data_IF_048030855408
#
_entry.id   IF_048030855408
#
_cell.length_a   1.000
_cell.length_b   1.000
_cell.length_c   1.000
_cell.angle_alpha   90.00
_cell.angle_beta   90.00
_cell.angle_gamma   90.00
#
_symmetry.space_group_name_H-M   'P 1'
#
loop_
_entity.id
_entity.type
_entity.pdbx_description
1 polymer ?
#
# COMPACT_ATOMS: atom_id res chain seq x y z
N UNK A 1 18.96 -9.92 -12.21
CA UNK A 1 17.68 -9.80 -12.99
C UNK A 1 17.19 -9.09 -11.72
N UNK A 2 15.99 -7.69 -11.95
CA UNK A 2 15.70 -6.31 -10.81
C UNK A 2 14.79 -7.37 -9.49
N UNK A 3 14.35 -7.07 -9.10
CA UNK A 3 13.78 -7.65 -7.89
C UNK A 3 12.78 -6.75 -7.71
N UNK A 4 11.32 -7.27 -7.46
CA UNK A 4 10.31 -6.96 -7.68
C UNK A 4 9.98 -5.70 -6.56
N UNK A 5 9.01 -5.28 -6.89
CA UNK A 5 8.44 -4.21 -5.91
C UNK A 5 6.89 -4.33 -5.59
N UNK A 6 6.24 -4.45 -4.31
CA UNK A 6 4.90 -4.76 -3.96
C UNK A 6 4.77 -3.02 -3.19
N UNK A 7 3.36 -2.49 -4.58
CA UNK A 7 3.23 -1.30 -3.86
C UNK A 7 1.62 -1.24 -3.14
N UNK A 8 1.72 -0.87 -2.32
CA UNK A 8 0.47 -1.43 -1.13
C UNK A 8 -0.15 0.23 -1.18
N UNK A 9 -1.36 0.53 -1.89
CA UNK A 9 -2.16 1.19 -1.13
C UNK A 9 -2.92 1.40 -0.52
N UNK A 10 -3.34 1.91 0.76
CA UNK A 10 -4.09 1.51 2.00
C UNK A 10 -4.90 2.43 1.90
N UNK A 11 -6.15 2.23 1.31
CA UNK A 11 -8.05 3.29 1.07
C UNK A 11 -8.09 3.16 2.16
N UNK A 12 -9.45 4.34 1.97
CA UNK A 12 -10.42 4.23 2.80
C UNK A 12 -11.61 3.11 2.40
N UNK A 13 -11.74 2.23 1.79
CA UNK A 13 -12.78 1.24 1.51
C UNK A 13 -12.03 -0.29 1.43
N UNK A 14 -10.49 -0.02 0.41
CA UNK A 14 -9.89 -0.92 -0.33
C UNK A 14 -8.73 -0.96 0.20
N UNK A 15 -7.76 -1.83 0.15
CA UNK A 15 -6.24 -2.08 -0.19
C UNK A 15 -6.00 -2.75 -1.08
N UNK A 16 -5.25 -1.89 -2.11
CA UNK A 16 -4.64 -2.39 -3.18
C UNK A 16 -3.48 -2.78 -3.44
N UNK A 17 -2.58 -4.11 -3.29
CA UNK A 17 -1.06 -4.46 -4.21
C UNK A 17 -0.91 -4.18 -5.39
N UNK A 18 -0.08 -3.97 -5.84
CA UNK A 18 0.56 -4.71 -7.22
C UNK A 18 1.96 -4.86 -7.23
N UNK A 19 2.26 -5.46 -8.05
CA UNK A 19 3.99 -6.25 -7.74
C UNK A 19 4.28 -6.44 -8.87
N UNK A 20 5.29 -5.78 -9.31
CA UNK A 20 5.67 -5.39 -10.54
C UNK A 20 7.10 -5.80 -11.02
N UNK A 21 7.84 -6.00 -12.11
CA UNK A 21 9.47 -5.67 -12.16
C UNK A 21 10.03 -5.68 -13.12
N UNK A 22 10.76 -4.89 -13.20
CA UNK A 22 11.61 -4.46 -14.52
C UNK A 22 11.98 -4.96 -15.56
N UNK A 23 12.05 -5.51 -16.46
CA UNK A 23 12.94 -7.11 -17.51
C UNK A 23 14.54 -6.02 -17.74
N UNK A 24 15.02 -6.83 -18.39
CA UNK A 24 16.58 -6.05 -18.72
C UNK A 24 16.43 -5.21 -20.07
N UNK A 25 15.33 -5.38 -20.59
CA UNK A 25 14.90 -4.36 -21.95
C UNK A 25 14.19 -2.95 -21.49
N UNK A 26 14.19 -3.21 -20.01
CA UNK A 26 13.29 -2.01 -19.56
C UNK A 26 11.46 -2.24 -19.52
N UNK A 27 11.33 -3.13 -19.80
CA UNK A 27 9.96 -3.22 -19.45
C UNK A 27 9.48 -3.72 -18.50
N UNK A 28 8.14 -3.10 -18.09
CA UNK A 28 7.47 -3.47 -16.88
C UNK A 28 6.47 -4.69 -16.97
N UNK A 29 6.46 -5.60 -15.92
CA UNK A 29 6.12 -6.59 -15.94
C UNK A 29 5.08 -6.83 -14.88
N UNK A 30 3.76 -6.82 -14.25
CA UNK A 30 2.68 -6.89 -13.71
C UNK A 30 2.90 -8.01 -13.38
N UNK A 31 3.54 -8.51 -12.16
CA UNK A 31 3.15 -10.18 -11.44
C UNK A 31 2.10 -10.72 -10.84
N UNK A 32 1.37 -9.80 -10.06
CA UNK A 32 0.29 -9.98 -9.22
C UNK A 32 -0.53 -8.93 -9.28
N UNK A 33 -1.76 -8.79 -8.80
CA UNK A 33 -2.35 -7.77 -8.46
C UNK A 33 -3.50 -7.96 -7.38
N UNK A 34 -3.47 -7.58 -6.23
CA UNK A 34 -4.60 -8.13 -5.37
C UNK A 34 -5.27 -6.86 -4.95
N UNK A 35 -6.63 -7.08 -4.20
CA UNK A 35 -7.23 -5.91 -3.81
C UNK A 35 -8.57 -6.26 -2.63
N UNK A 36 -8.47 -6.00 -1.58
CA UNK A 36 -9.11 -6.38 -0.58
C UNK A 36 -10.26 -5.38 0.28
N UNK A 37 -11.33 -5.41 0.24
CA UNK A 37 -12.60 -4.58 0.94
C UNK A 37 -12.34 -4.58 2.49
N UNK A 38 -11.50 -3.69 2.89
CA UNK A 38 -11.27 -3.61 4.26
C UNK A 38 -12.33 -2.54 4.81
N UNK A 39 -12.75 -1.37 4.51
CA UNK A 39 -13.45 -0.41 5.04
C UNK A 39 -13.07 -0.06 6.24
N UNK A 40 -11.98 0.96 5.94
CA UNK A 40 -11.06 1.32 7.23
C UNK A 40 -12.10 2.42 7.78
N UNK A 41 -13.21 3.19 7.13
CA UNK A 41 -13.58 4.22 7.65
C UNK A 41 -15.38 3.89 7.68
N UNK A 42 -15.44 1.98 8.43
CA UNK A 42 -16.78 2.32 8.54
C UNK A 42 -16.87 2.20 9.80
N UNK A 43 -18.04 2.12 9.98
CA UNK A 43 -18.96 1.72 11.95
C UNK A 43 -19.38 3.26 12.33
N UNK A 44 -19.87 4.42 11.61
CA UNK A 44 -20.14 6.01 11.85
C UNK A 44 -19.85 6.92 11.17
N UNK A 45 -20.79 8.18 11.07
CA UNK A 45 -21.17 9.43 10.69
C UNK A 45 -19.96 10.29 10.41
N UNK A 46 -18.91 9.98 11.41
CA UNK A 46 -18.49 11.03 11.95
C UNK A 46 -16.95 10.26 11.77
N UNK A 47 -15.83 9.81 10.91
CA UNK A 47 -14.67 9.45 10.92
C UNK A 47 -13.59 10.38 11.31
N UNK A 48 -13.47 9.45 12.59
CA UNK A 48 -12.28 10.02 13.68
C UNK A 48 -11.14 8.87 14.01
N UNK A 49 -11.31 7.46 14.09
CA UNK A 49 -10.82 6.63 14.41
C UNK A 49 -11.08 5.52 13.51
N UNK A 50 -10.21 4.91 13.45
CA UNK A 50 -10.33 3.20 12.88
C UNK A 50 -10.93 2.50 14.47
N UNK A 51 -11.96 1.78 13.79
CA UNK A 51 -12.29 1.18 14.73
C UNK A 51 -11.90 -0.30 14.70
N UNK A 52 -11.74 -1.16 15.86
CA UNK A 52 -10.87 -2.23 15.84
C UNK A 52 -11.31 -3.43 15.32
N UNK A 53 -12.52 -3.51 15.18
CA UNK A 53 -12.57 -4.66 14.13
C UNK A 53 -12.20 -4.00 12.92
N UNK A 54 -12.43 -2.74 12.15
CA UNK A 54 -11.59 -2.36 10.92
C UNK A 54 -10.13 -2.68 11.16
N UNK A 55 -9.26 -2.03 12.24
CA UNK A 55 -8.37 -2.67 12.32
C UNK A 55 -7.58 -4.27 12.16
N UNK A 56 -8.49 -4.90 12.78
CA UNK A 56 -8.43 -6.46 12.75
C UNK A 56 -8.18 -6.83 11.28
N UNK A 57 -9.91 -5.97 10.02
CA UNK A 57 -9.38 -6.41 8.75
C UNK A 57 -8.48 -6.23 8.31
N UNK A 58 -7.82 -5.22 8.51
CA UNK A 58 -6.95 -4.46 8.01
C UNK A 58 -5.38 -5.10 8.12
N UNK A 59 -5.44 -5.77 9.32
CA UNK A 59 -3.99 -6.58 10.00
C UNK A 59 -4.19 -7.84 9.23
N UNK A 60 -5.51 -8.56 8.88
CA UNK A 60 -5.43 -9.22 8.11
C UNK A 60 -4.90 -9.70 6.57
N UNK A 61 -5.92 -8.37 5.85
CA UNK A 61 -5.17 -7.80 4.74
C UNK A 61 -4.11 -7.92 4.51
N UNK A 62 -2.99 -7.33 5.03
CA UNK A 62 -2.12 -6.93 5.05
C UNK A 62 -0.78 -8.21 4.96
N UNK A 63 -1.13 -8.95 6.26
CA UNK A 63 -0.68 -10.11 6.37
C UNK A 63 -0.73 -10.90 5.14
N UNK A 64 -1.71 -11.16 4.19
CA UNK A 64 -1.91 -11.60 3.62
C UNK A 64 -1.03 -10.87 2.20
N UNK A 65 -1.26 -9.71 2.10
CA UNK A 65 -0.30 -8.98 1.08
C UNK A 65 1.20 -9.68 1.52
N UNK A 66 1.53 -9.43 2.35
CA UNK A 66 2.96 -9.44 2.80
C UNK A 66 3.53 -10.80 2.54
N UNK A 67 2.61 -12.09 2.91
CA UNK A 67 2.69 -13.28 2.13
C UNK A 67 2.95 -13.41 0.53
N UNK A 68 1.95 -12.86 0.29
CA UNK A 68 2.46 -12.82 -1.30
C UNK A 68 3.14 -12.42 -1.72
N UNK A 69 3.58 -11.01 -1.17
CA UNK A 69 4.60 -10.56 -1.85
C UNK A 69 6.09 -11.17 -1.31
N UNK A 70 6.58 -11.52 -0.31
CA UNK A 70 7.41 -12.59 0.35
C UNK A 70 7.68 -13.66 -0.85
N UNK A 71 6.21 -14.40 -1.12
CA UNK A 71 6.51 -15.52 -1.84
C UNK A 71 7.50 -15.14 -3.16
N UNK A 72 7.07 -14.29 -3.74
CA UNK A 72 7.75 -13.23 -5.11
C UNK A 72 9.37 -12.56 -4.86
N UNK A 73 9.37 -12.30 -3.62
CA UNK A 73 10.47 -11.89 -2.80
C UNK A 73 10.84 -10.23 -3.31
N UNK A 74 9.12 -10.11 -3.56
CA UNK A 74 9.28 -8.45 -3.91
C UNK A 74 9.59 -7.07 -2.55
N UNK A 75 10.30 -6.45 -3.07
CA UNK A 75 10.34 -5.12 -1.53
C UNK A 75 8.89 -4.74 -1.08
N UNK A 76 8.17 -4.27 -0.18
CA UNK A 76 7.41 -4.30 -0.13
C UNK A 76 7.20 -2.17 0.71
N UNK A 77 6.32 -1.70 -0.24
CA UNK A 77 6.41 -0.16 0.16
C UNK A 77 4.76 0.10 0.20
N UNK A 78 4.12 0.34 1.59
CA UNK A 78 2.89 0.82 1.43
C UNK A 78 2.66 2.26 1.74
N UNK A 79 1.43 2.73 1.36
CA UNK A 79 1.47 4.24 1.34
C UNK A 79 -0.23 4.65 1.96
N UNK A 80 -0.53 5.18 3.00
CA UNK A 80 -2.18 5.64 3.36
C UNK A 80 -2.25 7.22 3.42
N UNK A 81 -3.39 7.32 2.98
CA UNK A 81 -4.28 8.35 2.34
C UNK A 81 -4.74 8.80 3.66
N UNK A 82 -6.45 9.14 3.33
CA UNK A 82 -6.95 10.05 4.27
C UNK A 82 -7.69 9.33 5.37
N UNK A 83 -7.96 8.61 5.26
CA UNK A 83 -8.72 7.25 6.02
C UNK A 83 -7.70 7.07 7.22
N UNK A 84 -6.77 6.67 7.06
CA UNK A 84 -4.82 6.71 7.98
C UNK A 84 -4.61 8.15 8.89
N UNK A 85 -4.76 9.09 7.94
CA UNK A 85 -3.93 10.45 8.01
C UNK A 85 -4.92 11.13 9.15
N UNK A 86 -6.34 11.13 8.73
CA UNK A 86 -7.30 11.83 9.90
C UNK A 86 -7.88 11.23 11.06
N UNK A 87 -7.14 10.09 10.66
CA UNK A 87 -8.02 8.79 12.52
C UNK A 87 -7.13 10.07 13.22
N UNK A 88 -7.26 9.48 14.72
CA UNK A 88 -7.00 10.14 15.80
C UNK A 88 -6.14 9.41 16.89
N UNK A 89 -6.35 7.73 15.88
CA UNK A 89 -5.42 6.44 16.94
C UNK A 89 -4.71 6.36 15.22
N UNK A 90 -4.71 7.12 14.62
CA UNK A 90 -3.19 6.72 13.83
C UNK A 90 -2.01 6.04 14.14
N UNK A 91 -1.30 6.69 15.10
CA UNK A 91 -0.26 5.70 15.60
C UNK A 91 -0.37 4.98 16.38
N UNK A 92 -1.35 4.67 17.16
CA UNK A 92 -1.83 3.46 17.61
C UNK A 92 -1.41 2.58 16.50
N UNK A 93 -2.75 2.67 15.30
CA UNK A 93 -2.82 1.81 13.86
C UNK A 93 -1.42 1.65 13.39
N UNK A 94 -0.65 2.65 12.96
CA UNK A 94 0.74 2.17 12.42
C UNK A 94 1.61 1.28 13.17
N UNK A 95 1.51 1.64 14.46
CA UNK A 95 2.38 0.96 15.61
C UNK A 95 2.31 -0.92 15.19
N UNK A 96 0.70 -1.25 15.18
CA UNK A 96 0.27 -2.30 15.38
C UNK A 96 0.64 -3.17 13.86
N UNK A 97 0.50 -2.01 12.98
CA UNK A 97 0.86 -3.18 12.05
C UNK A 97 1.89 -2.69 11.51
N UNK A 98 2.69 -2.20 11.94
CA UNK A 98 4.57 -2.81 11.95
C UNK A 98 4.63 -3.68 13.06
N UNK A 99 3.64 -3.67 13.97
CA UNK A 99 4.55 -4.82 14.55
C UNK A 99 4.18 -6.39 14.59
N UNK A 100 2.94 -6.37 13.98
CA UNK A 100 1.99 -7.52 13.24
C UNK A 100 2.34 -7.65 12.13
N UNK A 101 2.29 -6.82 11.31
CA UNK A 101 2.49 -7.44 9.59
C UNK A 101 4.17 -6.98 9.23
N UNK A 102 4.65 -6.23 10.25
CA UNK A 102 6.12 -5.85 9.63
C UNK A 102 6.49 -4.92 8.05
N UNK A 103 5.42 -4.21 8.07
CA UNK A 103 4.66 -2.93 7.24
C UNK A 103 5.24 -1.62 7.89
N UNK A 104 5.77 -0.53 7.00
CA UNK A 104 5.85 0.69 7.67
C UNK A 104 4.95 1.64 6.15
N UNK A 105 3.85 1.84 6.70
CA UNK A 105 2.74 3.12 6.19
C UNK A 105 3.40 3.96 6.41
N UNK A 106 3.82 4.80 5.15
CA UNK A 106 3.67 6.33 4.71
C UNK A 106 2.79 6.58 4.47
N UNK A 107 2.31 8.11 5.39
CA UNK A 107 1.06 8.93 5.68
C UNK A 107 1.57 9.97 4.78
N UNK A 108 0.37 10.08 3.69
CA UNK A 108 0.74 10.84 2.33
C UNK A 108 -0.63 12.14 2.88
N UNK A 109 -0.33 13.66 2.73
CA UNK A 109 -1.36 14.39 3.12
C UNK A 109 -2.79 14.65 1.69
N UNK A 110 -2.19 13.84 0.87
CA UNK A 110 -3.66 14.14 -0.09
C UNK A 110 -2.98 13.63 -1.02
N UNK A 111 -4.67 12.84 -1.69
CA UNK A 111 -4.49 11.73 -2.86
C UNK A 111 -3.53 11.93 -4.10
N UNK A 112 -3.55 13.31 -4.63
CA UNK A 112 -2.70 13.70 -5.94
C UNK A 112 -1.01 13.11 -5.30
N UNK A 113 -0.63 13.23 -3.81
CA UNK A 113 0.56 13.45 -3.10
C UNK A 113 0.89 11.84 -3.19
N UNK A 114 -0.44 10.75 -2.30
CA UNK A 114 -0.25 9.81 -2.57
C UNK A 114 -0.12 9.07 -4.00
N UNK A 115 -0.66 9.39 -4.79
CA UNK A 115 -0.43 9.00 -6.48
C UNK A 115 1.05 9.08 -6.47
N UNK A 116 1.67 10.35 -6.54
CA UNK A 116 2.88 10.63 -6.97
C UNK A 116 4.23 9.78 -6.17
N UNK A 117 3.43 9.60 -5.03
CA UNK A 117 4.55 8.55 -3.96
C UNK A 117 4.37 6.94 -4.67
N UNK A 118 3.01 6.89 -5.04
CA UNK A 118 3.35 5.51 -5.27
C UNK A 118 3.95 5.70 -6.91
N UNK A 119 3.81 6.48 -7.81
CA UNK A 119 4.40 6.54 -8.96
C UNK A 119 5.90 6.48 -8.28
N UNK A 120 6.63 6.80 -7.81
CA UNK A 120 7.57 6.89 -7.50
C UNK A 120 8.24 5.55 -7.07
N UNK A 121 7.56 4.89 -6.45
CA UNK A 121 7.70 3.61 -5.67
C UNK A 121 8.06 3.02 -6.86
N UNK A 122 7.30 2.87 -7.73
CA UNK A 122 7.26 2.09 -9.23
C UNK A 122 8.42 2.60 -9.90
N UNK A 123 9.01 4.28 -9.80
CA UNK A 123 10.08 4.51 -10.43
C UNK A 123 11.32 4.35 -9.83
N UNK A 124 11.43 3.10 -8.69
CA UNK A 124 12.34 2.45 -8.38
C UNK A 124 13.07 1.23 -9.23
N UNK A 125 11.61 0.85 -10.18
CA UNK A 125 12.14 -0.17 -10.88
C UNK A 125 12.84 0.79 -12.46
N UNK A 126 14.12 0.25 -13.04
CA UNK A 126 14.39 0.96 -14.00
C UNK A 126 13.76 1.23 -14.88
N UNK A 127 13.87 2.18 -15.60
CA UNK A 127 13.59 2.44 -16.69
C UNK A 127 12.02 2.24 -16.84
N UNK A 128 11.31 2.53 -15.84
CA UNK A 128 9.79 2.58 -15.89
C UNK A 128 9.10 4.16 -15.61
N UNK A 129 10.21 5.18 -15.45
CA UNK A 129 10.04 6.66 -15.08
C UNK A 129 8.85 7.21 -16.13
N UNK A 130 9.86 6.99 -17.27
CA UNK A 130 9.09 7.90 -18.82
C UNK A 130 7.63 7.24 -18.91
N UNK A 131 7.34 5.89 -18.71
CA UNK A 131 6.29 5.55 -19.19
C UNK A 131 5.10 5.77 -18.24
N UNK A 132 5.49 6.06 -16.87
CA UNK A 132 4.58 6.44 -15.59
C UNK A 132 4.62 7.86 -16.00
N UNK A 133 5.13 8.84 -16.58
CA UNK A 133 5.18 10.27 -15.99
C UNK A 133 4.37 11.05 -17.91
N UNK A 134 4.00 9.87 -18.71
CA UNK A 134 3.73 10.15 -19.84
C UNK A 134 2.20 9.44 -20.15
N UNK A 135 1.58 9.07 -18.34
CA UNK A 135 0.37 8.89 -18.21
C UNK A 135 -0.40 9.67 -17.53
#
# INVERSE_FOLDING_TARGET
MNRPVAAIDIGTNSFHMIIARADASGHIEILDREKVSVRLGSGGDDFDQIRPEAQDRAVAALKGFVQIARQQNALIHAVGTSAVREARNRDDFLERVRRECGVRIHVIPGQEEARLIYLGILQALPVFEKKILTI
#
